data_IF_045198562721
#
_entry.id   IF_045198562721
#
_cell.length_a   1.000
_cell.length_b   1.000
_cell.length_c   1.000
_cell.angle_alpha   90.00
_cell.angle_beta   90.00
_cell.angle_gamma   90.00
#
_symmetry.space_group_name_H-M   'P 1'
#
loop_
_entity.id
_entity.type
_entity.pdbx_description
1 polymer ?
#
# COMPACT_ATOMS: atom_id res chain seq x y z
N UNK A 1 27.60 -0.87 13.36
CA UNK A 1 26.51 -0.28 13.27
C UNK A 1 25.40 -0.92 14.10
N UNK A 2 24.98 -0.71 16.05
CA UNK A 2 23.65 -0.69 16.17
C UNK A 2 22.55 -0.96 16.08
N UNK A 3 21.99 -2.14 16.48
CA UNK A 3 20.53 -2.07 16.08
C UNK A 3 19.42 -1.20 16.55
N UNK A 4 20.06 -0.45 17.58
CA UNK A 4 19.69 1.08 18.40
C UNK A 4 19.83 2.44 16.96
N UNK A 5 21.00 2.27 16.12
CA UNK A 5 21.02 3.07 15.29
C UNK A 5 20.48 2.57 14.49
N UNK A 6 20.00 1.10 13.87
CA UNK A 6 19.19 1.37 12.63
C UNK A 6 17.84 1.47 12.24
N UNK A 7 17.24 1.51 13.86
CA UNK A 7 16.00 1.55 14.73
C UNK A 7 15.55 3.34 14.61
N UNK A 8 16.79 4.06 15.18
CA UNK A 8 16.58 5.29 14.97
C UNK A 8 16.82 5.73 13.72
N UNK A 9 17.29 5.35 12.65
CA UNK A 9 17.87 5.59 11.44
C UNK A 9 16.50 5.55 10.25
N UNK A 10 15.94 4.73 10.73
CA UNK A 10 14.42 4.00 10.23
C UNK A 10 13.15 5.47 10.53
N UNK A 11 13.17 5.87 11.45
CA UNK A 11 12.27 7.04 12.48
C UNK A 11 12.93 8.12 11.87
N UNK A 12 14.60 8.21 11.15
CA UNK A 12 15.12 9.61 10.50
C UNK A 12 14.55 9.34 8.62
N UNK A 13 13.97 8.56 8.37
CA UNK A 13 13.94 8.21 6.87
C UNK A 13 12.04 9.27 6.40
N UNK A 14 12.05 9.97 6.04
CA UNK A 14 11.26 11.40 6.26
C UNK A 14 9.69 11.01 5.70
N UNK A 15 9.20 9.91 6.01
CA UNK A 15 7.93 9.32 5.29
C UNK A 15 7.29 8.38 5.01
N UNK A 16 8.25 6.71 5.74
CA UNK A 16 8.51 5.85 5.14
C UNK A 16 7.52 5.30 4.01
N UNK A 17 8.74 6.12 2.96
CA UNK A 17 8.84 5.97 1.63
C UNK A 17 8.64 4.73 1.17
N UNK A 18 9.83 3.89 1.02
CA UNK A 18 10.34 2.94 0.92
C UNK A 18 9.73 2.12 1.30
N UNK A 19 8.81 1.87 2.45
CA UNK A 19 7.71 1.00 3.02
C UNK A 19 6.22 1.19 2.35
N UNK A 20 6.19 2.54 1.91
CA UNK A 20 4.52 2.59 1.66
C UNK A 20 4.77 2.45 -0.25
N UNK A 21 5.79 2.30 -1.01
CA UNK A 21 6.03 1.39 -2.17
C UNK A 21 6.07 0.39 -1.69
N UNK A 22 6.55 -0.73 -1.08
CA UNK A 22 6.60 -1.87 -0.33
C UNK A 22 5.00 -2.48 -0.65
N UNK A 23 4.37 -1.80 0.72
CA UNK A 23 2.64 -1.90 0.62
C UNK A 23 1.75 -1.90 -1.09
N UNK A 24 2.30 -0.89 -1.50
CA UNK A 24 1.80 -0.44 -2.78
C UNK A 24 1.93 -2.01 -4.08
N UNK A 25 3.10 -2.02 -3.93
CA UNK A 25 3.64 -3.40 -4.59
C UNK A 25 3.13 -4.37 -4.30
N UNK A 26 2.90 -4.85 -2.95
CA UNK A 26 2.52 -6.09 -1.84
C UNK A 26 1.04 -5.96 -2.50
N UNK A 27 0.25 -5.12 -2.89
CA UNK A 27 -0.98 -5.07 -3.06
C UNK A 27 -1.80 -5.08 -4.52
N UNK A 28 -0.84 -5.08 -5.61
CA UNK A 28 -0.57 -4.80 -7.12
C UNK A 28 -0.48 -6.60 -7.46
N UNK A 29 0.55 -7.22 -6.54
CA UNK A 29 0.86 -8.70 -6.85
C UNK A 29 -0.22 -9.43 -6.30
N UNK A 30 -0.46 -8.92 -5.19
CA UNK A 30 -1.53 -9.80 -4.53
C UNK A 30 -2.78 -9.86 -5.54
N UNK A 31 -2.86 -8.74 -6.24
CA UNK A 31 -4.28 -8.66 -7.03
C UNK A 31 -3.60 -9.57 -8.09
N UNK A 32 -3.01 -9.81 -8.88
CA UNK A 32 -2.67 -10.34 -10.12
C UNK A 32 -2.19 -12.00 -9.68
N UNK A 33 -1.65 -12.10 -8.44
CA UNK A 33 -1.90 -13.77 -7.67
C UNK A 33 -3.16 -14.25 -7.68
N UNK A 34 -4.16 -13.09 -6.97
CA UNK A 34 -5.58 -13.91 -6.67
C UNK A 34 -6.10 -13.68 -8.13
N UNK A 35 -5.89 -13.02 -9.08
CA UNK A 35 -6.74 -12.80 -10.83
C UNK A 35 -6.40 -14.38 -11.50
N UNK A 36 -4.87 -14.15 -11.56
CA UNK A 36 -4.22 -15.15 -12.43
C UNK A 36 -3.82 -16.66 -12.04
N UNK A 37 -3.74 -16.66 -10.71
CA UNK A 37 -3.18 -17.88 -10.19
C UNK A 37 -4.25 -18.79 -9.14
N UNK A 38 -4.86 -17.98 -8.70
CA UNK A 38 -5.35 -18.57 -7.62
C UNK A 38 -7.02 -18.63 -8.61
N UNK A 39 -7.39 -17.70 -8.74
CA UNK A 39 -8.42 -17.68 -9.91
C UNK A 39 -10.16 -17.51 -8.66
N UNK A 40 -9.55 -16.48 -8.32
CA UNK A 40 -10.48 -15.88 -7.06
C UNK A 40 -11.69 -15.44 -7.65
N UNK A 41 -13.01 -15.94 -7.57
CA UNK A 41 -14.26 -15.31 -9.00
C UNK A 41 -14.36 -14.06 -8.86
N UNK A 42 -14.49 -13.50 -7.58
CA UNK A 42 -14.72 -11.91 -7.64
C UNK A 42 -13.62 -11.15 -8.69
N UNK A 43 -12.25 -11.74 -8.04
CA UNK A 43 -11.52 -10.68 -8.83
C UNK A 43 -10.83 -10.78 -10.08
N UNK A 44 -11.16 -12.07 -10.12
CA UNK A 44 -11.15 -13.05 -11.73
C UNK A 44 -12.14 -12.14 -12.42
N UNK A 45 -13.76 -11.90 -12.29
CA UNK A 45 -14.36 -12.15 -13.30
C UNK A 45 -14.64 -10.37 -13.48
N UNK A 46 -14.22 -9.30 -12.21
CA UNK A 46 -14.57 -7.95 -12.77
C UNK A 46 -13.00 -7.70 -13.10
N UNK A 47 -13.46 -6.39 -13.81
CA UNK A 47 -12.60 -5.33 -14.99
C UNK A 47 -11.32 -5.06 -14.82
N UNK A 48 -10.48 -4.92 -14.81
CA UNK A 48 -9.62 -4.12 -14.26
C UNK A 48 -9.87 -2.67 -13.99
N UNK A 49 -10.61 -2.29 -14.92
CA UNK A 49 -11.16 -0.87 -14.38
C UNK A 49 -11.55 -0.47 -12.91
N UNK A 50 -12.78 -1.78 -12.90
CA UNK A 50 -13.26 -1.78 -11.06
C UNK A 50 -12.41 -2.40 -10.52
N UNK A 51 -11.32 -3.27 -10.18
CA UNK A 51 -10.21 -3.07 -9.19
C UNK A 51 -9.57 -1.53 -9.22
N UNK A 52 -9.46 -1.23 -10.22
CA UNK A 52 -8.54 0.19 -10.09
C UNK A 52 -9.45 1.05 -9.29
N UNK A 53 -10.62 1.15 -9.56
CA UNK A 53 -11.64 2.54 -8.89
C UNK A 53 -11.86 1.88 -7.72
N UNK A 54 -12.23 0.58 -7.01
CA UNK A 54 -11.93 -0.06 -6.02
C UNK A 54 -10.34 0.69 -5.01
N UNK A 55 -9.31 -0.31 -5.85
CA UNK A 55 -8.04 0.30 -4.64
C UNK A 55 -7.65 1.34 -4.96
N UNK A 56 -8.16 2.58 -5.56
CA UNK A 56 -7.73 3.82 -5.54
C UNK A 56 -7.95 4.67 -4.35
N UNK A 57 -8.30 4.38 -3.91
CA UNK A 57 -8.41 5.31 -2.30
C UNK A 57 -7.21 4.71 -1.22
N UNK A 58 -7.50 3.65 -1.26
CA UNK A 58 -6.67 2.34 -0.23
C UNK A 58 -4.94 2.71 -0.78
N UNK A 59 -4.73 2.85 -1.93
CA UNK A 59 -3.34 3.29 -2.51
C UNK A 59 -3.36 4.93 -3.06
N UNK A 60 -3.82 5.64 -2.72
CA UNK A 60 -3.85 6.82 -2.20
C UNK A 60 -3.55 7.85 -0.92
N UNK A 61 -4.25 6.96 -0.28
CA UNK A 61 -3.86 6.94 1.39
C UNK A 61 -2.33 6.33 1.50
N UNK A 62 -2.23 5.11 1.39
CA UNK A 62 -0.69 4.75 1.44
C UNK A 62 0.39 5.53 1.10
N UNK A 63 -0.03 5.71 -0.43
CA UNK A 63 0.94 6.71 -0.85
C UNK A 63 1.10 8.17 -0.35
N UNK A 64 0.06 8.89 0.22
CA UNK A 64 0.21 10.46 0.77
C UNK A 64 0.32 10.11 2.22
N UNK A 65 0.01 9.22 2.68
CA UNK A 65 -0.42 8.91 4.05
C UNK A 65 -1.93 9.45 4.82
N UNK A 66 -2.60 9.19 5.50
CA UNK A 66 -4.21 9.89 5.98
C UNK A 66 -2.82 11.53 6.68
N UNK A 67 -4.04 11.83 6.15
CA UNK A 67 -4.24 13.51 6.41
C UNK A 67 -4.27 13.37 7.75
N UNK A 68 -3.34 13.92 8.65
CA UNK A 68 -3.57 14.17 9.90
C UNK A 68 -4.41 15.92 10.14
N UNK A 69 -5.34 15.85 9.45
CA UNK A 69 -5.99 17.21 9.56
C UNK A 69 -7.14 16.80 10.58
N UNK A 70 -7.77 15.53 10.97
CA UNK A 70 -8.70 15.66 12.15
C UNK A 70 -8.08 15.29 13.28
N UNK A 71 -7.37 15.57 13.90
CA UNK A 71 -6.63 15.58 15.45
C UNK A 71 -6.39 16.63 15.68
N UNK A 72 -6.67 18.34 14.85
CA UNK A 72 -6.17 19.29 15.31
C UNK A 72 -7.53 20.57 15.74
N UNK A 73 -8.23 19.81 15.62
CA UNK A 73 -9.54 20.89 15.97
C UNK A 73 -9.89 20.48 17.04
#
# INVERSE_FOLDING_TARGET
MTERQRQAARHLDPDDADLRAGLIGALTIGVVISRHLLGLDAVRDATPARIIELLRPAVHDIAHGAADDELRA
#
